data_IF_400599925888
#
_entry.id   IF_400599925888
#
_cell.length_a   1.000
_cell.length_b   1.000
_cell.length_c   1.000
_cell.angle_alpha   90.00
_cell.angle_beta   90.00
_cell.angle_gamma   90.00
#
_symmetry.space_group_name_H-M   'P 1'
#
loop_
_entity.id
_entity.type
_entity.pdbx_description
1 polymer ?
#
# COMPACT_ATOMS: atom_id res chain seq x y z
N UNK A 1 -0.41 29.80 -8.37
CA UNK A 1 -0.83 30.27 -6.84
C UNK A 1 -0.53 29.11 -5.70
N UNK A 2 0.43 29.15 -4.45
CA UNK A 2 0.54 28.02 -4.11
C UNK A 2 -0.77 27.08 -3.19
N UNK A 3 -0.99 26.29 -3.03
CA UNK A 3 -2.20 25.55 -2.27
C UNK A 3 -1.58 25.75 -1.21
N UNK A 4 -2.42 26.60 -0.23
CA UNK A 4 -2.81 26.80 1.13
C UNK A 4 -3.21 25.58 1.92
N UNK A 5 -2.84 24.67 2.05
CA UNK A 5 -3.07 23.74 2.99
C UNK A 5 -3.67 24.17 4.38
N UNK A 6 -4.64 24.27 4.59
CA UNK A 6 -5.37 24.68 6.00
C UNK A 6 -5.57 23.47 7.01
N UNK A 7 -4.27 23.74 7.96
CA UNK A 7 -4.49 22.12 9.19
C UNK A 7 -3.86 21.07 8.64
N UNK A 8 -3.49 20.49 9.26
CA UNK A 8 -2.76 19.13 9.25
C UNK A 8 -4.14 18.20 9.31
N UNK A 9 -5.32 18.56 9.64
CA UNK A 9 -6.20 17.54 9.88
C UNK A 9 -7.19 17.23 8.71
N UNK A 10 -6.77 18.52 7.50
CA UNK A 10 -7.47 18.22 6.19
C UNK A 10 -6.95 16.97 5.25
N UNK A 11 -5.80 16.69 5.63
CA UNK A 11 -5.11 16.14 4.40
C UNK A 11 -5.51 14.50 4.95
N UNK A 12 -5.91 13.66 4.21
CA UNK A 12 -6.40 12.46 4.17
C UNK A 12 -4.74 12.02 4.41
N UNK A 13 -4.41 11.41 5.96
CA UNK A 13 -2.90 10.88 5.89
C UNK A 13 -3.09 9.38 5.73
N UNK A 14 -2.60 9.02 4.71
CA UNK A 14 -2.50 7.45 4.02
C UNK A 14 -2.31 6.48 4.80
N UNK A 15 -2.94 6.17 5.74
CA UNK A 15 -2.64 4.96 6.30
C UNK A 15 -1.84 3.52 5.94
N UNK A 16 -0.56 3.38 6.64
CA UNK A 16 -0.04 2.07 6.46
C UNK A 16 -0.81 1.51 6.83
N UNK A 17 -0.99 -0.03 5.97
CA UNK A 17 -1.35 -1.40 6.68
C UNK A 17 -0.14 -2.17 7.35
N UNK A 18 0.81 -1.69 7.25
CA UNK A 18 2.12 -2.47 7.86
C UNK A 18 2.08 -3.28 8.93
N UNK A 19 1.14 -2.93 9.87
CA UNK A 19 0.60 -4.14 10.92
C UNK A 19 0.21 -5.59 10.10
N UNK A 20 -0.59 -5.17 8.98
CA UNK A 20 -1.37 -6.33 8.14
C UNK A 20 -0.08 -7.24 7.63
N UNK A 21 0.64 -6.22 6.85
CA UNK A 21 2.20 -6.21 6.28
C UNK A 21 2.92 -7.49 6.62
N UNK A 22 3.10 -6.99 7.98
CA UNK A 22 4.05 -7.66 9.06
C UNK A 22 3.13 -9.09 9.46
N UNK A 23 2.10 -9.42 9.80
CA UNK A 23 1.29 -10.29 9.88
C UNK A 23 1.37 -10.90 8.70
N UNK A 24 1.57 -10.68 7.34
CA UNK A 24 1.57 -11.55 6.28
C UNK A 24 2.70 -12.51 5.82
N UNK A 25 3.95 -10.85 6.34
CA UNK A 25 5.54 -11.99 6.23
C UNK A 25 5.38 -12.57 7.41
N UNK A 26 4.87 -12.93 8.45
CA UNK A 26 5.67 -13.60 9.55
C UNK A 26 6.45 -13.08 10.18
N UNK A 27 6.56 -11.52 10.26
CA UNK A 27 7.78 -10.71 10.92
C UNK A 27 7.26 -9.83 11.76
N UNK A 28 8.10 -9.68 12.43
CA UNK A 28 8.04 -8.77 13.65
C UNK A 28 8.64 -7.31 13.51
N UNK A 29 7.76 -6.63 14.52
CA UNK A 29 7.94 -5.01 14.33
C UNK A 29 9.80 -4.26 14.71
N UNK A 30 10.73 -5.51 15.44
CA UNK A 30 11.77 -5.71 15.93
C UNK A 30 12.77 -6.03 14.61
N UNK A 31 12.37 -7.05 13.93
CA UNK A 31 13.07 -7.29 12.82
C UNK A 31 13.13 -6.54 12.03
N UNK A 32 11.75 -6.02 11.43
CA UNK A 32 11.99 -5.21 10.05
C UNK A 32 12.57 -3.56 10.97
N UNK A 33 12.58 -3.03 11.88
CA UNK A 33 13.54 -2.18 12.40
C UNK A 33 15.20 -2.45 12.19
N UNK A 34 15.06 -3.96 12.39
CA UNK A 34 16.56 -4.51 12.38
C UNK A 34 17.11 -3.95 10.97
N UNK A 35 16.25 -5.02 9.95
CA UNK A 35 16.35 -4.69 8.52
C UNK A 35 16.41 -3.32 7.92
N UNK A 36 15.98 -2.63 8.31
CA UNK A 36 15.59 -0.92 7.61
C UNK A 36 16.59 -0.01 8.30
N UNK A 37 17.56 -0.77 9.47
CA UNK A 37 18.37 0.21 10.22
C UNK A 37 17.64 1.32 10.88
N UNK A 38 16.45 0.84 11.30
CA UNK A 38 15.57 2.22 11.97
C UNK A 38 15.66 1.82 13.49
N UNK A 39 15.14 2.58 14.50
CA UNK A 39 15.00 2.50 15.97
C UNK A 39 13.55 1.65 16.24
N UNK A 40 13.47 0.79 17.03
CA UNK A 40 11.92 0.20 17.71
C UNK A 40 10.58 1.34 17.70
N UNK A 41 11.43 2.06 18.34
CA UNK A 41 10.60 3.60 18.53
C UNK A 41 10.12 3.96 17.07
N UNK A 42 10.90 4.41 15.84
CA UNK A 42 10.30 4.72 14.61
C UNK A 42 9.24 3.67 14.31
N UNK A 43 9.92 2.46 13.87
CA UNK A 43 8.40 1.78 13.83
C UNK A 43 7.21 1.30 14.59
N UNK A 44 7.08 1.61 15.84
CA UNK A 44 5.83 1.96 16.63
C UNK A 44 5.38 3.13 16.55
N UNK A 45 6.08 4.10 16.04
CA UNK A 45 5.19 5.18 15.83
C UNK A 45 4.61 5.28 14.55
N UNK A 46 5.17 4.44 13.90
CA UNK A 46 4.80 4.50 12.39
C UNK A 46 3.54 3.72 12.32
N UNK A 47 3.68 2.40 12.61
CA UNK A 47 2.70 1.41 13.06
C UNK A 47 1.42 1.94 13.23
N UNK A 48 1.72 2.89 14.40
CA UNK A 48 0.24 3.73 15.01
C UNK A 48 -0.11 4.84 14.52
N UNK A 49 0.32 5.29 13.12
CA UNK A 49 0.47 6.46 12.62
C UNK A 49 0.69 7.89 13.20
N UNK A 50 1.56 7.79 14.21
CA UNK A 50 2.04 8.76 15.15
C UNK A 50 2.91 9.99 14.69
N UNK A 51 3.87 8.77 13.40
CA UNK A 51 4.92 9.48 12.29
C UNK A 51 5.18 9.60 10.94
N UNK A 52 5.37 11.12 10.61
CA UNK A 52 5.71 10.92 9.33
C UNK A 52 6.86 9.75 8.81
N UNK A 53 5.83 9.44 7.40
CA UNK A 53 6.97 9.01 6.56
C UNK A 53 8.07 9.50 5.27
N UNK A 54 8.86 9.44 4.82
CA UNK A 54 9.27 9.90 3.52
C UNK A 54 10.03 8.60 2.89
N UNK A 55 9.72 9.07 1.33
CA UNK A 55 9.87 8.46 0.38
C UNK A 55 10.93 7.10 0.71
N UNK A 56 12.43 7.53 0.89
CA UNK A 56 13.61 6.57 1.17
C UNK A 56 12.50 5.65 2.39
N UNK A 57 12.26 6.09 3.59
CA UNK A 57 11.76 4.65 4.56
C UNK A 57 10.63 3.87 3.58
N UNK A 58 9.14 4.42 3.01
CA UNK A 58 8.86 3.95 2.50
C UNK A 58 9.37 2.56 0.92
N UNK A 59 10.27 3.01 0.41
CA UNK A 59 11.01 2.13 -0.28
C UNK A 59 11.99 1.12 0.56
N UNK A 60 12.65 1.17 1.53
CA UNK A 60 13.24 0.21 2.70
C UNK A 60 12.33 -0.39 3.09
N UNK A 61 10.80 0.01 3.26
CA UNK A 61 9.86 -1.15 4.08
C UNK A 61 9.51 -2.00 2.99
N UNK A 62 9.13 -1.31 1.75
CA UNK A 62 8.49 -1.95 0.64
C UNK A 62 9.50 -3.13 0.22
N UNK A 63 11.05 -2.91 0.08
CA UNK A 63 11.94 -3.80 -0.18
C UNK A 63 12.05 -4.86 0.60
N UNK A 64 12.04 -4.56 2.41
CA UNK A 64 12.00 -5.82 2.91
C UNK A 64 10.61 -6.57 3.10
N UNK A 65 9.79 -5.95 2.70
CA UNK A 65 8.68 -6.64 2.19
C UNK A 65 8.39 -7.45 1.58
N UNK A 66 8.92 -7.03 0.18
CA UNK A 66 9.11 -7.62 -1.19
C UNK A 66 7.79 -7.00 -1.94
N UNK A 67 7.37 -5.95 -1.53
CA UNK A 67 6.44 -5.01 -2.40
C UNK A 67 6.54 -3.84 -2.88
N UNK A 68 5.53 -3.47 -3.78
CA UNK A 68 6.19 -2.00 -4.16
C UNK A 68 5.27 -0.84 -3.16
N UNK A 69 6.02 0.41 -3.15
CA UNK A 69 5.35 1.19 -2.08
C UNK A 69 3.76 1.25 -2.04
N UNK A 70 3.08 1.70 -3.29
CA UNK A 70 1.80 1.75 -3.44
C UNK A 70 0.86 0.72 -2.53
N UNK A 71 1.42 -0.96 -2.62
CA UNK A 71 1.05 -2.00 -1.57
C UNK A 71 0.87 -1.74 -0.25
N UNK A 72 1.78 -0.72 -0.15
CA UNK A 72 2.07 -0.94 1.54
C UNK A 72 0.49 -0.10 2.03
N UNK A 73 -0.03 0.50 1.63
CA UNK A 73 -1.33 1.69 1.71
C UNK A 73 -2.98 0.61 1.38
N UNK A 74 -2.57 -0.69 1.25
CA UNK A 74 -3.88 -1.59 1.50
C UNK A 74 -3.57 -2.78 2.25
N UNK A 75 -4.28 -3.48 2.49
CA UNK A 75 -4.31 -4.85 2.62
C UNK A 75 -3.49 -5.87 1.70
N UNK A 76 -3.02 -6.62 2.62
CA UNK A 76 -1.57 -7.40 1.33
C UNK A 76 -2.46 -8.85 1.78
N UNK A 77 -3.88 -8.79 2.24
CA UNK A 77 -4.69 -9.95 2.04
C UNK A 77 -5.26 -9.70 0.62
N UNK A 78 -5.92 -8.61 0.09
CA UNK A 78 -6.73 -8.16 -0.87
C UNK A 78 -5.63 -7.32 -1.83
N UNK A 79 -5.91 -8.47 -2.96
CA UNK A 79 -4.85 -7.91 -4.00
C UNK A 79 -5.65 -7.02 -4.90
N UNK A 80 -4.77 -6.11 -5.18
CA UNK A 80 -5.44 -4.88 -6.20
C UNK A 80 -5.69 -5.67 -7.50
N UNK A 81 -6.75 -4.78 -8.70
CA UNK A 81 -7.20 -5.22 -9.46
C UNK A 81 -6.01 -5.86 -10.51
N UNK A 82 -5.48 -4.68 -10.64
CA UNK A 82 -3.71 -5.27 -11.54
C UNK A 82 -3.11 -6.19 -11.07
N UNK A 83 -3.10 -6.52 -9.93
CA UNK A 83 -2.39 -7.84 -9.39
C UNK A 83 -3.31 -8.86 -9.90
N UNK A 84 -4.62 -9.14 -9.45
CA UNK A 84 -5.13 -9.97 -10.26
C UNK A 84 -5.09 -10.42 -11.73
N UNK A 85 -5.40 -9.13 -12.21
CA UNK A 85 -5.04 -9.53 -13.99
C UNK A 85 -3.68 -9.82 -14.03
N UNK A 86 -2.62 -9.36 -13.51
CA UNK A 86 -1.30 -9.62 -14.06
C UNK A 86 -1.13 -11.33 -12.99
N UNK A 87 -1.80 -11.68 -12.59
CA UNK A 87 -1.90 -12.97 -11.99
C UNK A 87 -2.95 -14.21 -13.17
N UNK A 88 -3.30 -13.77 -14.02
CA UNK A 88 -4.68 -14.22 -15.29
C UNK A 88 -3.44 -14.72 -16.38
N UNK A 89 -4.36 -16.22 -16.38
CA UNK A 89 -3.79 -16.45 -17.87
C UNK A 89 -4.25 -15.64 -19.14
N UNK A 90 -3.18 -15.08 -20.33
CA UNK A 90 -4.00 -14.42 -21.23
C UNK A 90 -5.25 -14.69 -21.60
N UNK A 91 -5.73 -15.95 -21.95
CA UNK A 91 -7.45 -16.17 -22.43
C UNK A 91 -8.20 -15.40 -21.18
N UNK A 92 -7.87 -15.89 -19.94
CA UNK A 92 -8.93 -15.57 -18.56
C UNK A 92 -8.36 -13.82 -18.44
N UNK A 93 -7.50 -13.32 -18.96
CA UNK A 93 -7.56 -11.82 -18.67
C UNK A 93 -8.52 -11.09 -19.73
N UNK A 94 -8.65 -11.37 -20.84
CA UNK A 94 -9.32 -11.89 -22.19
C UNK A 94 -10.92 -11.33 -21.85
N UNK A 95 -11.12 -12.61 -21.20
CA UNK A 95 -12.34 -12.94 -21.07
C UNK A 95 -12.70 -12.12 -19.44
N UNK A 96 -12.23 -11.67 -18.61
CA UNK A 96 -12.61 -10.87 -17.57
C UNK A 96 -12.44 -9.63 -18.00
N UNK A 97 -11.86 -9.03 -18.87
CA UNK A 97 -12.06 -7.79 -19.32
C UNK A 97 -13.40 -7.67 -20.42
N UNK A 98 -13.89 -8.61 -21.25
CA UNK A 98 -15.28 -8.09 -21.64
C UNK A 98 -16.14 -8.07 -20.53
N UNK A 99 -16.25 -9.06 -19.81
CA UNK A 99 -17.09 -8.98 -18.19
C UNK A 99 -16.96 -7.96 -17.74
N UNK A 100 -15.68 -7.21 -17.04
CA UNK A 100 -15.70 -5.65 -16.70
C UNK A 100 -16.11 -4.34 -17.46
N UNK A 101 -15.88 -4.88 -18.62
CA UNK A 101 -16.73 -3.60 -19.88
C UNK A 101 -18.14 -3.67 -19.98
N UNK A 102 -18.96 -4.85 -19.65
CA UNK A 102 -19.96 -5.09 -19.64
C UNK A 102 -21.08 -4.28 -18.05
N UNK A 103 -19.57 -3.99 -17.13
CA UNK A 103 -20.65 -3.62 -15.87
C UNK A 103 -20.06 -2.51 -16.25
N UNK A 104 -19.17 -1.33 -16.59
CA UNK A 104 -18.92 0.01 -16.29
C UNK A 104 -19.82 0.85 -17.37
N UNK A 105 -20.80 1.36 -16.51
CA UNK A 105 -21.57 2.40 -16.98
C UNK A 105 -21.18 3.46 -18.28
N UNK A 106 -22.31 3.11 -19.34
CA UNK A 106 -22.33 3.91 -20.62
C UNK A 106 -22.50 4.91 -20.44
N UNK A 107 -21.30 6.03 -20.63
CA UNK A 107 -21.22 7.22 -20.56
C UNK A 107 -21.96 8.08 -20.95
N UNK A 108 -23.20 7.61 -20.77
CA UNK A 108 -24.67 8.75 -21.47
C UNK A 108 -23.96 10.34 -21.39
N UNK A 109 -23.77 10.58 -22.51
CA UNK A 109 -23.22 12.08 -23.07
C UNK A 109 -24.67 13.11 -22.57
#
# INVERSE_FOLDING_TARGET
>A
MPVKLKETKDRRVSTLYLQSWLKHRGMTSAELASRIEASTSVISKLLNGKQRYNQDLLERIAFVLDCDIPALFRDPDKPSANELIDRMSPDDRDRSMKILQTMVPKKTG
#
